data_IF_555877673080
#
_entry.id   IF_555877673080
#
_cell.length_a   1.000
_cell.length_b   1.000
_cell.length_c   1.000
_cell.angle_alpha   90.00
_cell.angle_beta   90.00
_cell.angle_gamma   90.00
#
_symmetry.space_group_name_H-M   'P 1'
#
loop_
_entity.id
_entity.type
_entity.pdbx_description
1 polymer ?
#
# COMPACT_ATOMS: atom_id res chain seq x y z
N UNK A 1 97.90 -50.16 -7.96
CA UNK A 1 96.69 -49.69 -8.37
C UNK A 1 96.08 -49.92 -9.63
N UNK A 2 95.67 -51.07 -9.52
CA UNK A 2 94.84 -52.12 -10.64
C UNK A 2 94.27 -51.31 -11.33
N UNK A 3 94.39 -51.39 -12.65
CA UNK A 3 92.66 -51.27 -13.82
C UNK A 3 91.66 -51.35 -13.30
N UNK A 4 91.30 -52.68 -13.04
CA UNK A 4 90.02 -53.18 -12.03
C UNK A 4 89.63 -52.34 -10.83
N UNK A 5 90.58 -52.32 -10.34
CA UNK A 5 90.53 -51.04 -8.80
C UNK A 5 89.29 -49.59 -9.29
N UNK A 6 90.05 -49.12 -10.12
CA UNK A 6 89.70 -47.72 -11.64
C UNK A 6 88.21 -47.87 -12.21
N UNK A 7 88.43 -49.11 -12.79
CA UNK A 7 86.73 -49.61 -13.30
C UNK A 7 85.73 -49.93 -12.42
N UNK A 8 85.99 -50.91 -11.25
CA UNK A 8 84.80 -50.75 -10.40
C UNK A 8 84.45 -49.70 -9.44
N UNK A 9 85.38 -48.33 -9.49
CA UNK A 9 85.51 -47.07 -8.84
C UNK A 9 84.65 -46.63 -10.09
N UNK A 10 84.99 -46.38 -11.39
CA UNK A 10 83.71 -46.05 -12.05
C UNK A 10 82.33 -46.22 -12.03
N UNK A 11 82.44 -47.67 -12.09
CA UNK A 11 81.00 -48.35 -12.05
C UNK A 11 80.10 -47.95 -10.66
N UNK A 12 80.71 -47.72 -9.79
CA UNK A 12 80.01 -47.27 -8.67
C UNK A 12 79.70 -46.05 -8.37
N UNK A 13 80.60 -45.13 -9.00
CA UNK A 13 80.12 -43.62 -9.77
C UNK A 13 78.68 -43.52 -10.67
N UNK A 14 78.71 -44.46 -11.46
CA UNK A 14 77.87 -44.11 -12.84
C UNK A 14 76.66 -44.91 -11.51
N UNK A 15 76.93 -45.67 -11.02
CA UNK A 15 75.34 -46.19 -10.08
C UNK A 15 74.73 -45.19 -9.28
N UNK A 16 75.73 -44.43 -8.55
CA UNK A 16 75.51 -43.52 -7.09
C UNK A 16 74.80 -42.03 -8.65
N UNK A 17 75.11 -41.86 -9.43
CA UNK A 17 74.79 -40.48 -10.26
C UNK A 17 73.42 -41.34 -11.34
N UNK A 18 72.71 -42.33 -11.35
CA UNK A 18 71.66 -42.89 -11.54
C UNK A 18 70.97 -42.67 -10.73
N UNK A 19 71.48 -43.45 -9.43
CA UNK A 19 70.34 -43.13 -8.28
C UNK A 19 69.57 -41.55 -7.93
N UNK A 20 70.74 -40.79 -8.00
CA UNK A 20 70.91 -39.14 -7.93
C UNK A 20 69.65 -38.52 -9.15
N UNK A 21 69.41 -39.01 -10.33
CA UNK A 21 69.33 -38.61 -11.05
C UNK A 21 67.61 -38.92 -10.88
N UNK A 22 67.58 -40.33 -10.59
CA UNK A 22 66.02 -41.34 -10.32
C UNK A 22 65.28 -40.50 -9.05
N UNK A 23 66.09 -40.14 -7.90
CA UNK A 23 65.40 -39.09 -7.12
C UNK A 23 65.54 -37.92 -7.18
N UNK A 24 65.93 -37.19 -7.93
CA UNK A 24 65.70 -35.83 -8.79
C UNK A 24 64.00 -35.94 -9.88
N UNK A 25 64.06 -36.78 -10.26
CA UNK A 25 62.55 -36.82 -11.13
C UNK A 25 61.80 -37.33 -10.39
N UNK A 26 61.61 -38.20 -9.44
CA UNK A 26 60.67 -38.28 -8.31
C UNK A 26 60.11 -36.90 -7.86
N UNK A 27 60.99 -36.44 -7.23
CA UNK A 27 60.80 -35.09 -6.52
C UNK A 27 60.13 -34.57 -7.73
N UNK A 28 60.67 -34.30 -8.80
CA UNK A 28 60.49 -33.02 -9.60
C UNK A 28 58.92 -33.47 -10.50
N UNK A 29 58.56 -35.29 -10.19
CA UNK A 29 57.30 -35.77 -10.80
C UNK A 29 56.11 -35.07 -9.71
N UNK A 30 56.28 -35.41 -8.81
CA UNK A 30 55.27 -34.78 -7.81
C UNK A 30 55.16 -33.45 -7.36
N UNK A 31 55.98 -32.71 -7.35
CA UNK A 31 55.67 -31.13 -7.44
C UNK A 31 54.93 -31.05 -8.69
N UNK A 32 54.77 -31.45 -9.99
CA UNK A 32 54.45 -31.10 -11.54
C UNK A 32 52.81 -31.79 -11.21
N UNK A 33 52.56 -33.14 -10.77
CA UNK A 33 51.47 -33.61 -10.19
C UNK A 33 50.55 -32.33 -9.10
N UNK A 34 50.84 -31.74 -8.27
CA UNK A 34 50.69 -30.71 -7.22
C UNK A 34 50.84 -29.33 -7.70
N UNK A 35 50.91 -29.22 -8.92
CA UNK A 35 50.77 -28.06 -9.65
C UNK A 35 49.59 -27.90 -10.37
N UNK A 36 49.39 -28.89 -11.40
CA UNK A 36 48.42 -29.93 -12.10
C UNK A 36 47.24 -29.86 -11.26
N UNK A 37 47.39 -30.28 -10.36
CA UNK A 37 45.81 -30.06 -9.26
C UNK A 37 45.67 -29.18 -8.42
N UNK A 38 46.74 -27.98 -8.08
CA UNK A 38 46.05 -26.87 -7.80
C UNK A 38 45.96 -25.98 -9.05
N UNK A 39 45.98 -26.14 -10.35
CA UNK A 39 45.47 -25.55 -11.03
C UNK A 39 43.91 -25.76 -11.73
N UNK A 40 43.52 -27.22 -11.76
CA UNK A 40 42.33 -27.67 -11.83
C UNK A 40 41.49 -26.97 -10.82
N UNK A 41 42.00 -27.57 -9.61
CA UNK A 41 41.45 -26.97 -8.67
C UNK A 41 41.02 -24.89 -8.73
N UNK A 42 41.86 -24.33 -9.28
CA UNK A 42 41.70 -22.93 -9.40
C UNK A 42 40.17 -22.80 -10.74
N UNK A 43 40.40 -23.37 -11.97
CA UNK A 43 40.06 -23.34 -12.84
C UNK A 43 38.19 -23.66 -12.71
N UNK A 44 38.02 -25.00 -11.45
CA UNK A 44 36.54 -25.34 -10.72
C UNK A 44 36.58 -23.93 -10.28
N UNK A 45 37.19 -23.48 -9.06
CA UNK A 45 36.88 -22.73 -8.38
C UNK A 45 36.46 -21.14 -9.14
N UNK A 46 36.89 -21.12 -10.26
CA UNK A 46 36.78 -19.99 -11.28
C UNK A 46 35.43 -20.01 -12.04
N UNK A 47 35.09 -21.31 -12.56
CA UNK A 47 33.76 -21.81 -13.17
C UNK A 47 32.57 -21.57 -11.84
N UNK A 48 32.61 -22.17 -10.65
CA UNK A 48 32.05 -21.95 -10.11
C UNK A 48 31.99 -20.02 -8.82
N UNK A 49 32.76 -19.52 -9.21
CA UNK A 49 32.64 -18.12 -8.95
C UNK A 49 32.06 -17.48 -10.17
N UNK A 50 31.86 -17.82 -11.16
CA UNK A 50 31.38 -16.97 -12.67
C UNK A 50 29.86 -17.27 -12.27
N UNK A 51 29.85 -19.12 -12.40
CA UNK A 51 28.16 -19.09 -12.20
C UNK A 51 27.59 -18.24 -11.11
N UNK A 52 28.00 -18.11 -9.64
CA UNK A 52 27.62 -17.64 -8.84
C UNK A 52 27.55 -16.12 -9.09
N UNK A 53 28.42 -15.18 -10.03
CA UNK A 53 28.35 -13.76 -10.21
C UNK A 53 27.23 -14.10 -11.26
N UNK A 54 26.94 -14.78 -12.51
CA UNK A 54 25.88 -13.89 -13.36
C UNK A 54 24.54 -14.36 -12.74
N UNK A 55 24.46 -15.43 -11.40
CA UNK A 55 23.19 -15.67 -10.45
C UNK A 55 22.72 -14.47 -9.95
N UNK A 56 23.82 -14.32 -9.36
CA UNK A 56 23.83 -12.40 -9.17
C UNK A 56 23.45 -11.33 -9.58
N UNK A 57 23.98 -11.18 -11.12
CA UNK A 57 23.92 -10.21 -11.42
C UNK A 57 22.29 -10.60 -12.14
N UNK A 58 21.95 -11.77 -12.19
CA UNK A 58 20.48 -11.71 -12.77
C UNK A 58 18.80 -11.40 -11.55
N UNK A 59 19.88 -11.81 -10.54
CA UNK A 59 18.79 -11.34 -8.93
C UNK A 59 19.04 -10.03 -9.05
N UNK A 60 19.86 -9.36 -9.52
CA UNK A 60 19.88 -7.55 -9.08
C UNK A 60 18.96 -7.03 -10.27
N UNK A 61 19.34 -7.46 -11.52
CA UNK A 61 18.34 -7.32 -12.32
C UNK A 61 16.95 -7.26 -12.32
N UNK A 62 16.04 -8.29 -12.01
CA UNK A 62 15.10 -8.76 -11.45
C UNK A 62 14.21 -7.80 -10.39
N UNK A 63 15.31 -7.69 -9.35
CA UNK A 63 15.01 -6.90 -7.81
C UNK A 63 14.87 -5.35 -8.65
N UNK A 64 15.39 -5.13 -8.85
CA UNK A 64 16.18 -3.84 -9.34
C UNK A 64 14.40 -3.45 -9.95
N UNK A 65 14.28 -4.25 -11.03
CA UNK A 65 12.92 -4.04 -12.38
C UNK A 65 11.67 -3.66 -11.45
N UNK A 66 11.27 -4.72 -10.68
CA UNK A 66 10.03 -4.92 -9.53
C UNK A 66 9.90 -3.85 -8.66
N UNK A 67 11.31 -3.16 -8.30
CA UNK A 67 11.58 -2.39 -7.45
C UNK A 67 10.66 -0.86 -8.34
N UNK A 68 11.09 -0.86 -9.43
CA UNK A 68 10.56 0.37 -10.24
C UNK A 68 9.27 0.05 -10.20
N UNK A 69 9.27 -1.24 -10.78
CA UNK A 69 7.65 -1.48 -10.56
C UNK A 69 6.39 -0.94 -9.69
N UNK A 70 6.98 -1.29 -8.48
CA UNK A 70 6.61 -1.15 -7.05
C UNK A 70 6.83 0.43 -6.66
N UNK A 71 7.70 1.30 -7.37
CA UNK A 71 7.25 2.92 -6.80
C UNK A 71 6.49 3.30 -8.25
N UNK A 72 6.45 3.01 -9.53
CA UNK A 72 5.57 3.20 -10.27
C UNK A 72 4.04 3.13 -9.38
N UNK A 73 3.73 1.92 -8.85
CA UNK A 73 2.46 1.86 -8.43
C UNK A 73 2.23 2.55 -7.27
N UNK A 74 3.14 2.97 -6.23
CA UNK A 74 2.89 3.61 -5.03
C UNK A 74 3.04 5.29 -5.74
N UNK A 75 3.65 5.83 -6.95
CA UNK A 75 3.21 6.96 -7.56
C UNK A 75 1.99 7.00 -7.93
N UNK A 76 1.19 6.43 -8.90
CA UNK A 76 -0.61 5.86 -8.89
C UNK A 76 -1.14 6.35 -7.64
N UNK A 77 -0.66 5.68 -6.68
CA UNK A 77 -1.27 5.17 -5.57
C UNK A 77 -1.56 6.71 -4.98
N UNK A 78 -0.31 7.22 -4.33
CA UNK A 78 -0.44 9.10 -3.97
C UNK A 78 -1.03 10.05 -5.10
N UNK A 79 -1.12 9.59 -6.84
CA UNK A 79 -2.06 10.65 -7.39
C UNK A 79 -3.01 10.37 -7.44
N UNK A 80 -3.64 9.14 -6.93
CA UNK A 80 -4.93 8.70 -6.70
C UNK A 80 -5.63 9.04 -4.99
N UNK A 81 -4.59 9.23 -4.43
CA UNK A 81 -5.21 9.64 -2.44
C UNK A 81 -4.97 11.07 -2.66
N UNK A 82 -4.30 12.13 -3.90
CA UNK A 82 -4.71 13.67 -3.90
C UNK A 82 -6.09 13.77 -4.87
N UNK A 83 -6.43 12.54 -5.13
CA UNK A 83 -7.77 13.37 -6.47
C UNK A 83 -8.81 13.10 -4.79
N UNK A 84 -8.69 12.13 -4.40
CA UNK A 84 -10.07 11.76 -3.43
C UNK A 84 -9.88 12.63 -2.35
N UNK A 85 -8.76 12.87 -1.80
CA UNK A 85 -8.31 14.33 -0.76
C UNK A 85 -8.78 15.51 -1.15
N UNK A 86 -9.16 16.24 -2.68
CA UNK A 86 -9.65 16.87 -2.98
C UNK A 86 -11.55 16.53 -3.01
N UNK A 87 -11.38 15.41 -3.47
CA UNK A 87 -13.13 14.58 -3.52
C UNK A 87 -13.70 15.48 -1.60
N UNK A 88 -13.26 14.83 -0.92
CA UNK A 88 -13.54 14.99 -0.10
C UNK A 88 -13.52 15.83 1.03
N UNK A 89 -12.63 16.90 0.83
CA UNK A 89 -12.94 18.42 0.31
C UNK A 89 -14.23 19.32 -0.07
N UNK A 90 -13.87 18.78 -1.21
CA UNK A 90 -15.45 19.30 -2.19
C UNK A 90 -16.77 18.82 -1.08
N UNK A 91 -16.45 17.53 -0.81
CA UNK A 91 -18.19 16.94 0.10
C UNK A 91 -17.94 17.50 1.68
N UNK A 92 -17.50 17.71 2.06
CA UNK A 92 -17.15 18.39 3.45
C UNK A 92 -17.91 20.30 3.23
N UNK A 93 -17.48 20.63 2.61
CA UNK A 93 -17.97 22.12 1.78
C UNK A 93 -19.14 22.02 1.86
N UNK A 94 -19.49 21.04 0.38
CA UNK A 94 -21.29 20.95 0.03
C UNK A 94 -22.29 20.62 1.64
N UNK A 95 -21.82 19.47 2.73
CA UNK A 95 -22.35 19.23 3.43
C UNK A 95 -22.66 20.30 4.24
N UNK A 96 -21.48 20.93 4.81
CA UNK A 96 -21.57 21.90 5.72
C UNK A 96 -22.37 23.14 4.91
N UNK A 97 -22.64 23.53 3.82
CA UNK A 97 -23.73 24.62 2.65
C UNK A 97 -24.98 23.47 3.53
N UNK A 98 -25.39 22.75 2.90
CA UNK A 98 -26.36 21.81 2.85
C UNK A 98 -27.34 21.95 4.59
N UNK A 99 -26.22 21.86 5.65
CA UNK A 99 -26.67 21.86 6.58
C UNK A 99 -27.17 23.02 7.05
N UNK A 100 -26.52 24.41 6.59
CA UNK A 100 -26.68 25.50 6.86
C UNK A 100 -27.71 26.04 6.40
N UNK A 101 -28.45 25.47 4.74
CA UNK A 101 -29.64 25.96 4.25
C UNK A 101 -30.56 25.03 5.29
N UNK A 102 -30.24 23.65 5.88
CA UNK A 102 -31.29 22.68 6.46
C UNK A 102 -31.99 23.61 7.71
N UNK A 103 -31.06 23.81 8.46
CA UNK A 103 -31.05 24.87 9.79
C UNK A 103 -31.67 26.31 9.49
N UNK A 104 -31.61 26.70 7.95
CA UNK A 104 -31.91 27.89 7.40
C UNK A 104 -33.72 27.69 7.45
N UNK A 105 -33.74 26.96 7.05
CA UNK A 105 -35.40 26.12 6.65
C UNK A 105 -36.40 25.78 7.23
N UNK A 106 -35.31 25.12 8.04
CA UNK A 106 -35.98 24.51 10.02
C UNK A 106 -36.49 25.92 11.16
N UNK A 107 -35.75 26.79 10.72
CA UNK A 107 -36.02 28.00 11.20
C UNK A 107 -37.10 28.66 10.72
N UNK A 108 -37.29 28.96 9.65
CA UNK A 108 -38.45 29.57 8.72
C UNK A 108 -39.54 28.73 8.54
N UNK A 109 -39.72 27.22 8.71
CA UNK A 109 -40.43 26.88 8.60
C UNK A 109 -41.52 26.07 10.20
N UNK A 110 -40.46 26.85 11.18
CA UNK A 110 -40.64 26.83 12.60
C UNK A 110 -42.23 27.23 13.05
N UNK A 111 -42.18 28.70 12.17
CA UNK A 111 -43.67 29.66 12.39
C UNK A 111 -44.54 29.08 11.54
N UNK A 112 -44.90 28.19 10.48
CA UNK A 112 -45.70 27.85 9.77
C UNK A 112 -46.23 26.18 10.49
N UNK A 113 -45.40 25.71 11.07
CA UNK A 113 -45.68 24.01 11.94
C UNK A 113 -45.92 24.56 12.63
N UNK A 114 -45.59 25.61 13.54
CA UNK A 114 -46.32 26.32 15.13
C UNK A 114 -46.59 27.27 14.92
N UNK A 115 -47.88 27.42 14.19
CA UNK A 115 -48.63 28.88 14.11
C UNK A 115 -49.38 28.74 15.55
N UNK A 116 -48.80 29.38 17.00
CA UNK A 116 -49.06 29.58 18.05
C UNK A 116 -49.57 30.97 17.99
N UNK A 117 -49.75 31.62 17.67
CA UNK A 117 -50.34 33.35 17.79
C UNK A 117 -50.86 34.24 16.03
N UNK A 118 -50.74 33.97 15.57
CA UNK A 118 -51.66 34.53 13.92
C UNK A 118 -52.52 33.99 14.17
N UNK A 119 -52.75 32.59 14.03
CA UNK A 119 -54.05 32.23 13.17
C UNK A 119 -55.39 31.96 14.18
N UNK A 120 -54.70 32.15 15.12
CA UNK A 120 -55.39 31.94 16.62
C UNK A 120 -56.37 33.36 16.65
N UNK A 121 -55.74 34.68 16.34
CA UNK A 121 -55.98 35.97 16.34
C UNK A 121 -56.55 36.34 15.49
N UNK A 122 -56.43 35.55 14.15
CA UNK A 122 -57.48 35.54 13.17
C UNK A 122 -58.89 34.90 13.23
N UNK A 123 -59.24 34.17 13.63
CA UNK A 123 -60.20 33.60 14.55
C UNK A 123 -60.79 34.52 15.73
N UNK A 124 -60.33 34.90 16.30
CA UNK A 124 -60.98 35.89 17.69
C UNK A 124 -61.14 36.82 16.68
N UNK A 125 -60.71 37.63 15.70
CA UNK A 125 -60.79 38.71 15.32
C UNK A 125 -62.21 38.75 14.24
N UNK A 126 -62.53 37.41 13.62
CA UNK A 126 -63.74 36.94 13.24
C UNK A 126 -65.26 36.26 14.14
N UNK A 127 -64.75 36.17 15.23
CA UNK A 127 -65.57 36.04 16.97
C UNK A 127 -65.85 37.21 17.00
N UNK A 128 -64.99 38.11 16.86
CA UNK A 128 -65.21 39.43 17.98
C UNK A 128 -66.27 40.40 17.13
N UNK A 129 -66.35 40.02 15.55
CA UNK A 129 -67.59 41.06 14.90
C UNK A 129 -68.54 40.18 14.78
N UNK A 130 -68.60 39.48 14.91
CA UNK A 130 -69.85 38.33 15.35
C UNK A 130 -70.54 38.42 16.65
N UNK A 131 -69.81 39.23 17.62
CA UNK A 131 -70.40 39.35 18.72
C UNK A 131 -71.14 40.82 19.24
N UNK A 132 -70.58 41.93 18.79
CA UNK A 132 -70.94 43.03 18.66
C UNK A 132 -71.52 43.47 17.47
N UNK A 133 -73.12 43.57 17.81
CA UNK A 133 -73.77 44.69 17.53
C UNK A 133 -75.30 44.15 18.18
N UNK A 134 -75.52 44.62 19.21
CA UNK A 134 -77.46 44.80 19.20
C UNK A 134 -78.01 45.32 18.79
N UNK A 135 -79.29 45.47 18.53
CA UNK A 135 -80.44 45.80 17.67
C UNK A 135 -80.38 46.61 16.55
N UNK A 136 -81.27 46.40 15.55
CA UNK A 136 -82.81 45.91 15.20
C UNK A 136 -83.09 45.34 14.23
N UNK A 137 -84.34 44.82 14.68
CA UNK A 137 -85.45 44.08 13.41
C UNK A 137 -84.93 43.20 12.37
N UNK A 138 -85.74 41.85 13.07
CA UNK A 138 -87.18 41.35 12.50
C UNK A 138 -86.56 40.42 11.46
N UNK A 139 -86.26 39.11 11.64
CA UNK A 139 -87.45 38.15 10.88
C UNK A 139 -86.80 36.74 11.81
N UNK A 140 -88.31 36.13 12.30
CA UNK A 140 -88.21 34.87 12.99
C UNK A 140 -87.90 33.64 11.72
N UNK A 141 -86.50 32.90 12.43
CA UNK A 141 -86.29 31.93 11.74
C UNK A 141 -86.34 31.03 13.37
N UNK A 142 -87.56 29.74 12.83
CA UNK A 142 -87.53 28.56 13.93
C UNK A 142 -86.44 27.98 13.94
N UNK A 143 -85.89 28.17 14.91
CA UNK A 143 -84.64 27.07 15.99
C UNK A 143 -86.47 26.04 16.43
N UNK A 144 -86.16 25.08 15.98
CA UNK A 144 -86.48 23.65 16.08
C UNK A 144 -85.36 23.56 16.97
N UNK A 145 -85.39 23.71 18.48
CA UNK A 145 -84.47 22.53 19.57
C UNK A 145 -85.12 21.37 19.68
N UNK A 146 -84.13 20.29 19.40
CA UNK A 146 -83.91 18.97 20.17
C UNK A 146 -82.25 18.88 21.16
N UNK A 147 -83.05 18.88 22.68
CA UNK A 147 -82.01 18.94 23.53
C UNK A 147 -82.48 17.65 23.95
N UNK A 148 -81.76 16.26 24.58
CA UNK A 148 -81.36 15.62 25.07
C UNK A 148 -81.15 13.96 24.47
N UNK A 149 -80.11 13.23 25.04
CA UNK A 149 -80.14 13.04 26.86
C UNK A 149 -78.33 12.88 26.69
N UNK A 150 -77.77 12.76 28.21
CA UNK A 150 -76.89 12.28 28.71
C UNK A 150 -77.21 10.76 29.04
N UNK A 151 -75.89 9.41 28.76
CA UNK A 151 -75.88 8.71 29.42
C UNK A 151 -74.58 7.98 29.01
#
# INVERSE_FOLDING_TARGET
>A
MGDDDLKRAFQALCGDYEELLDEAAQVTQTADERVGLALFKIDEACAAADGLRQDAEQIQEQLLTELLNNCHELEDIFLRVNLIERFVGRVLVTTRELEKRMESISRAAGPVFNPSTSVTSLFRSFSITACLQPMTNGVLWLSTSVQKNSW
#
